data_IF_735240161401
#
_entry.id   IF_735240161401
#
_cell.length_a   1.000
_cell.length_b   1.000
_cell.length_c   1.000
_cell.angle_alpha   90.00
_cell.angle_beta   90.00
_cell.angle_gamma   90.00
#
_symmetry.space_group_name_H-M   'P 1'
#
loop_
_entity.id
_entity.type
_entity.pdbx_description
1 polymer ?
#
# COMPACT_ATOMS: atom_id res chain seq x y z
N UNK A 1 60.29 0.80 -47.79
CA UNK A 1 59.31 1.96 -47.80
C UNK A 1 59.24 2.93 -46.43
N UNK A 2 59.18 4.11 -46.59
CA UNK A 2 59.29 4.81 -45.11
C UNK A 2 57.93 5.25 -44.83
N UNK A 3 58.02 5.61 -43.56
CA UNK A 3 57.35 7.01 -43.26
C UNK A 3 55.50 6.28 -43.09
N UNK A 4 54.86 7.32 -41.61
CA UNK A 4 55.13 8.02 -40.80
C UNK A 4 53.88 7.70 -40.18
N UNK A 5 54.10 7.91 -38.71
CA UNK A 5 53.05 8.36 -37.60
C UNK A 5 51.92 9.47 -37.93
N UNK A 6 51.12 9.60 -37.64
CA UNK A 6 50.39 10.29 -36.52
C UNK A 6 48.97 10.18 -36.01
N UNK A 7 49.61 10.09 -34.68
CA UNK A 7 48.02 10.01 -33.86
C UNK A 7 47.39 11.50 -33.64
N UNK A 8 46.17 11.33 -33.69
CA UNK A 8 45.58 12.95 -33.54
C UNK A 8 43.76 12.58 -33.49
N UNK A 9 43.73 12.60 -31.73
CA UNK A 9 42.48 13.20 -31.01
C UNK A 9 41.88 13.84 -31.14
N UNK A 10 41.09 13.73 -31.86
CA UNK A 10 39.37 14.30 -32.28
C UNK A 10 38.03 14.90 -31.61
N UNK A 11 38.30 15.60 -29.95
CA UNK A 11 37.50 15.62 -29.37
C UNK A 11 36.33 16.13 -29.84
N UNK A 12 34.99 15.40 -30.53
CA UNK A 12 34.25 16.38 -30.63
C UNK A 12 33.11 17.27 -29.28
N UNK A 13 33.70 18.22 -29.40
CA UNK A 13 33.20 19.02 -28.00
C UNK A 13 31.78 19.42 -28.57
N UNK A 14 30.84 19.13 -27.83
CA UNK A 14 29.46 19.18 -27.74
C UNK A 14 29.40 20.28 -26.69
N UNK A 15 29.08 21.52 -27.01
CA UNK A 15 29.16 22.93 -25.98
C UNK A 15 27.59 22.49 -25.03
N UNK A 16 27.96 22.38 -24.12
CA UNK A 16 26.55 22.10 -22.99
C UNK A 16 26.13 23.23 -22.39
N UNK A 17 25.26 24.27 -23.29
CA UNK A 17 24.50 25.21 -22.13
C UNK A 17 25.01 25.26 -20.73
N UNK A 18 25.57 26.00 -20.70
CA UNK A 18 25.76 26.26 -18.55
C UNK A 18 24.79 27.05 -18.56
N UNK A 19 23.63 26.64 -17.71
CA UNK A 19 22.71 27.53 -16.87
C UNK A 19 20.57 26.49 -17.48
N UNK A 20 21.22 25.35 -16.45
CA UNK A 20 19.90 24.55 -16.28
C UNK A 20 20.47 23.70 -15.02
N UNK A 21 20.20 24.44 -13.66
CA UNK A 21 20.38 23.59 -12.03
C UNK A 21 18.87 22.54 -12.72
N UNK A 22 19.68 21.32 -13.15
CA UNK A 22 19.03 20.36 -12.94
C UNK A 22 19.14 19.72 -11.18
N UNK A 23 17.97 20.18 -10.68
CA UNK A 23 17.70 19.52 -9.82
C UNK A 23 17.53 18.53 -9.60
N UNK A 24 18.53 17.36 -9.24
CA UNK A 24 18.48 16.13 -8.94
C UNK A 24 17.51 15.89 -8.03
N UNK A 25 16.17 15.25 -9.13
CA UNK A 25 14.93 14.86 -8.77
C UNK A 25 14.97 13.77 -7.35
N UNK A 26 14.93 14.49 -6.53
CA UNK A 26 14.96 13.44 -4.89
C UNK A 26 13.60 13.09 -5.27
N UNK A 27 13.98 11.52 -4.82
CA UNK A 27 12.96 10.73 -4.41
C UNK A 27 12.33 11.33 -3.58
N UNK A 28 11.12 11.88 -3.78
CA UNK A 28 10.64 12.57 -2.35
C UNK A 28 9.65 11.61 -1.54
N UNK A 29 10.80 11.23 -0.37
CA UNK A 29 10.18 10.72 0.56
C UNK A 29 8.54 10.92 0.94
N UNK A 30 7.24 10.01 0.27
CA UNK A 30 6.35 10.48 -0.03
C UNK A 30 5.85 10.18 1.91
N UNK A 31 5.74 10.94 2.48
CA UNK A 31 5.16 11.61 4.30
C UNK A 31 4.29 10.40 4.87
N UNK A 32 4.43 9.70 5.21
CA UNK A 32 3.79 9.06 5.52
C UNK A 32 1.99 8.94 5.91
N UNK A 33 1.50 10.56 6.01
CA UNK A 33 0.28 10.95 6.15
C UNK A 33 -0.65 10.41 4.70
N UNK A 34 0.10 10.26 3.61
CA UNK A 34 -0.81 10.02 2.40
C UNK A 34 -1.20 8.69 2.45
N UNK A 35 -0.76 7.88 3.33
CA UNK A 35 -0.73 6.12 3.00
C UNK A 35 -1.66 6.36 4.16
N UNK A 36 -2.08 7.02 4.94
CA UNK A 36 -3.18 6.57 5.74
C UNK A 36 -4.69 6.92 5.12
N UNK A 37 -4.58 7.24 3.79
CA UNK A 37 -6.26 7.98 3.54
C UNK A 37 -6.87 6.67 2.71
N UNK A 38 -5.85 6.19 1.61
CA UNK A 38 -6.46 4.84 1.25
C UNK A 38 -7.23 3.43 1.75
N UNK A 39 -8.67 4.11 1.34
CA UNK A 39 -9.46 2.78 2.09
C UNK A 39 -10.12 1.69 1.00
N UNK A 40 -10.20 0.36 1.42
CA UNK A 40 -10.08 -0.75 0.42
C UNK A 40 -11.81 -0.53 -0.09
N UNK A 41 -11.80 -1.45 -0.78
CA UNK A 41 -13.27 -1.69 -1.24
C UNK A 41 -14.10 -2.34 -0.60
N UNK A 42 -15.56 -1.48 -0.61
CA UNK A 42 -16.50 -1.79 -0.14
C UNK A 42 -16.70 -3.59 -0.41
N UNK A 43 -16.39 -4.07 0.61
CA UNK A 43 -17.34 -6.12 0.44
C UNK A 43 -18.39 -6.20 0.67
N UNK A 44 -18.55 -5.71 2.14
CA UNK A 44 -20.36 -5.98 2.61
C UNK A 44 -20.60 -4.69 3.39
N UNK A 45 -21.93 -4.50 3.72
CA UNK A 45 -22.23 -3.27 4.61
C UNK A 45 -22.67 -3.73 5.59
N UNK A 46 -22.69 -5.21 5.87
CA UNK A 46 -23.05 -5.76 7.18
C UNK A 46 -21.63 -5.96 7.98
N UNK A 47 -21.46 -5.77 9.25
CA UNK A 47 -20.36 -6.32 9.99
C UNK A 47 -20.12 -7.74 9.83
N UNK A 48 -18.88 -8.79 10.09
CA UNK A 48 -19.20 -10.12 10.27
C UNK A 48 -18.74 -10.04 12.02
N UNK A 49 -19.81 -10.75 12.47
CA UNK A 49 -19.29 -11.32 13.97
C UNK A 49 -18.42 -12.88 13.77
N UNK A 50 -17.69 -12.51 14.32
CA UNK A 50 -16.33 -13.98 14.83
C UNK A 50 -16.35 -13.95 15.90
N UNK A 51 -16.36 -15.39 16.58
CA UNK A 51 -15.86 -16.25 17.40
C UNK A 51 -14.82 -15.79 17.32
N UNK A 52 -13.95 -15.35 18.38
CA UNK A 52 -12.21 -14.94 18.50
C UNK A 52 -11.72 -16.14 19.50
N UNK A 53 -10.82 -16.71 19.49
CA UNK A 53 -9.88 -17.12 20.44
C UNK A 53 -9.04 -16.83 20.85
N UNK A 54 -8.50 -16.57 22.20
CA UNK A 54 -7.35 -15.96 22.72
C UNK A 54 -5.93 -16.44 22.79
N UNK A 55 -5.45 -15.76 22.15
CA UNK A 55 -3.52 -16.12 21.89
C UNK A 55 -3.83 -16.47 19.92
N UNK A 56 -5.11 -16.39 19.42
CA UNK A 56 -5.04 -16.87 17.73
C UNK A 56 -4.96 -15.55 17.31
N UNK A 57 -4.07 -15.39 15.90
CA UNK A 57 -3.88 -14.13 15.62
C UNK A 57 -4.81 -14.01 13.89
N UNK A 58 -5.67 -13.04 14.15
CA UNK A 58 -6.36 -12.95 12.61
C UNK A 58 -5.61 -12.01 11.51
N UNK A 59 -5.62 -11.85 10.25
CA UNK A 59 -5.36 -11.05 9.56
C UNK A 59 -6.22 -10.19 8.51
N UNK A 60 -7.05 -9.42 9.08
CA UNK A 60 -7.76 -8.76 8.78
C UNK A 60 -7.67 -8.01 7.35
N UNK A 61 -8.56 -8.65 6.66
CA UNK A 61 -8.27 -7.72 5.09
C UNK A 61 -9.12 -6.56 4.92
N UNK A 62 -7.69 -5.36 4.20
CA UNK A 62 -7.99 -4.09 4.64
C UNK A 62 -8.12 -3.64 3.28
N UNK A 63 -8.30 -4.39 1.90
CA UNK A 63 -8.50 -4.07 0.77
C UNK A 63 -10.02 -4.42 0.08
N UNK A 64 -10.94 -5.01 0.81
CA UNK A 64 -11.99 -5.52 0.45
C UNK A 64 -12.45 -6.52 -1.00
N UNK A 65 -10.98 -7.18 -1.13
CA UNK A 65 -10.98 -7.85 -2.55
C UNK A 65 -10.64 -9.69 -2.23
N UNK A 66 -11.16 -10.06 -0.44
CA UNK A 66 -10.54 -10.69 -0.54
C UNK A 66 -12.10 -11.89 -0.50
N UNK A 67 -12.02 -12.69 -0.95
CA UNK A 67 -13.05 -14.26 -1.15
C UNK A 67 -13.35 -14.90 0.37
N UNK A 68 -12.34 -14.39 1.79
CA UNK A 68 -12.20 -14.95 2.18
C UNK A 68 -12.96 -13.78 3.82
N UNK A 69 -13.88 -12.83 3.18
CA UNK A 69 -13.90 -12.46 4.11
C UNK A 69 -14.72 -12.59 5.54
N UNK A 70 -14.43 -11.91 6.46
CA UNK A 70 -13.42 -10.60 7.14
C UNK A 70 -11.81 -10.56 6.60
N UNK A 71 -11.47 -11.97 6.55
CA UNK A 71 -9.94 -12.17 6.80
C UNK A 71 -9.20 -11.88 5.69
N UNK A 72 -8.30 -12.33 5.33
CA UNK A 72 -7.16 -12.22 3.77
C UNK A 72 -6.83 -13.30 3.74
N UNK A 73 -6.92 -13.30 2.21
CA UNK A 73 -6.74 -14.40 1.50
C UNK A 73 -5.44 -14.40 0.46
N UNK A 74 -4.77 -13.30 0.34
CA UNK A 74 -3.91 -12.64 -0.18
C UNK A 74 -4.15 -12.06 -1.84
N UNK A 75 -4.93 -11.71 -1.75
CA UNK A 75 -5.90 -10.89 -3.10
C UNK A 75 -5.71 -9.41 -2.88
N UNK A 76 -4.80 -8.95 -1.66
CA UNK A 76 -3.82 -7.49 -1.68
C UNK A 76 -2.56 -7.65 -2.44
N UNK A 77 -2.33 -8.94 -2.96
CA UNK A 77 -1.07 -8.49 -3.78
C UNK A 77 -1.07 -8.11 -5.45
N UNK A 78 -2.60 -8.69 -5.36
CA UNK A 78 -3.23 -8.40 -7.15
C UNK A 78 -3.52 -6.82 -6.99
N UNK A 79 -3.84 -6.14 -5.76
CA UNK A 79 -4.10 -4.52 -5.48
C UNK A 79 -3.41 -3.47 -5.88
N UNK A 80 -3.82 -2.68 -6.43
CA UNK A 80 -3.10 -1.94 -7.09
C UNK A 80 -3.26 -0.62 -5.99
N UNK A 81 -3.99 -0.65 -4.94
CA UNK A 81 -4.24 0.05 -3.69
C UNK A 81 -3.25 0.05 -3.01
N UNK A 82 -1.82 -0.77 -3.03
CA UNK A 82 -1.16 -0.78 -2.24
C UNK A 82 -1.71 -1.08 -0.22
N UNK A 83 -2.29 -1.84 -0.68
CA UNK A 83 -2.93 -1.77 1.20
C UNK A 83 -2.68 -3.09 1.27
N UNK A 84 -1.71 -3.09 2.71
CA UNK A 84 -1.55 -4.35 3.55
C UNK A 84 -2.61 -4.65 4.76
N UNK A 85 -3.24 -6.33 5.17
CA UNK A 85 -3.61 -6.60 5.90
C UNK A 85 -3.34 -6.37 7.10
N UNK A 86 -4.11 -6.11 8.02
CA UNK A 86 -4.13 -5.49 9.51
C UNK A 86 -4.34 -7.27 10.39
N UNK A 87 -2.55 -7.29 10.77
CA UNK A 87 -2.72 -8.49 11.85
C UNK A 87 -3.59 -7.83 13.35
N UNK A 88 -4.15 -8.64 13.60
CA UNK A 88 -4.37 -8.68 15.66
C UNK A 88 -4.96 -9.94 16.48
N UNK A 89 -4.18 -9.87 17.46
CA UNK A 89 -3.97 -11.55 18.43
C UNK A 89 -5.40 -10.63 18.90
N UNK A 90 -5.98 -11.96 19.58
CA UNK A 90 -7.05 -11.89 20.54
C UNK A 90 -6.27 -11.84 22.12
N UNK A 91 -6.87 -10.94 22.69
CA UNK A 91 -6.49 -10.96 24.08
C UNK A 91 -7.47 -11.64 24.99
N UNK A 92 -9.28 -12.18 24.33
CA UNK A 92 -9.40 -12.84 24.99
C UNK A 92 -10.61 -13.35 24.23
N UNK A 93 -11.16 -14.70 24.25
CA UNK A 93 -11.80 -15.36 23.78
C UNK A 93 -13.40 -14.76 23.95
N UNK A 94 -13.99 -13.65 22.47
CA UNK A 94 -15.31 -13.41 22.74
C UNK A 94 -15.36 -13.13 21.19
N UNK A 95 -16.90 -12.95 20.93
CA UNK A 95 -17.15 -12.19 19.87
C UNK A 95 -17.39 -10.91 19.38
N UNK A 96 -16.33 -10.77 18.43
CA UNK A 96 -15.97 -9.35 17.95
C UNK A 96 -16.59 -9.55 16.89
N UNK A 97 -16.75 -7.79 16.45
CA UNK A 97 -17.80 -7.20 14.98
C UNK A 97 -16.47 -6.42 14.06
N UNK A 98 -16.36 -7.33 12.79
CA UNK A 98 -14.76 -7.07 12.06
C UNK A 98 -15.48 -6.34 11.23
N UNK A 99 -15.06 -5.40 10.43
CA UNK A 99 -15.34 -4.49 9.34
C UNK A 99 -15.31 -5.12 7.84
N UNK A 100 -16.56 -5.23 7.47
CA UNK A 100 -16.60 -5.75 6.19
C UNK A 100 -16.89 -4.70 5.15
N UNK A 101 -16.81 -3.44 5.07
CA UNK A 101 -17.29 -2.16 4.33
C UNK A 101 -15.80 -1.52 4.39
N UNK A 102 -14.63 -1.77 4.90
CA UNK A 102 -13.31 -1.15 4.81
C UNK A 102 -13.39 0.03 4.81
N UNK A 103 -14.14 0.65 5.46
CA UNK A 103 -14.35 2.40 5.43
C UNK A 103 -14.16 2.91 7.41
N UNK A 104 -14.21 1.65 8.20
CA UNK A 104 -13.79 1.77 9.75
C UNK A 104 -12.38 3.04 9.75
N UNK A 105 -12.84 3.39 10.64
CA UNK A 105 -11.53 4.43 11.36
C UNK A 105 -11.26 3.86 12.11
N UNK A 106 -11.50 3.10 13.07
CA UNK A 106 -10.99 1.79 13.67
C UNK A 106 -11.02 0.66 13.65
N UNK A 107 -10.11 0.42 12.59
CA UNK A 107 -9.85 -0.66 11.88
C UNK A 107 -8.81 -1.69 12.88
N UNK A 108 -9.10 -2.94 12.65
CA UNK A 108 -9.64 -4.22 11.86
C UNK A 108 -11.49 -4.38 12.34
N UNK A 109 -12.08 -3.26 13.20
CA UNK A 109 -13.42 -3.47 13.97
C UNK A 109 -14.30 -2.47 13.24
N UNK A 110 -15.68 -3.11 13.34
CA UNK A 110 -16.40 -2.19 13.01
C UNK A 110 -17.10 -0.67 13.96
N UNK A 111 -17.12 0.37 13.27
CA UNK A 111 -17.35 1.71 14.00
C UNK A 111 -18.68 2.81 13.49
N UNK A 112 -19.06 1.25 12.67
CA UNK A 112 -20.96 1.23 12.45
C UNK A 112 -20.44 2.12 10.97
N UNK A 113 -19.60 3.10 10.45
CA UNK A 113 -19.03 3.67 9.15
C UNK A 113 -20.26 3.12 8.37
N UNK A 114 -20.50 2.00 7.90
CA UNK A 114 -21.28 0.88 7.34
C UNK A 114 -22.90 1.67 7.11
N UNK A 115 -22.87 2.00 7.77
CA UNK A 115 -24.61 2.80 7.82
C UNK A 115 -24.49 3.88 7.06
N UNK A 116 -23.41 4.92 6.78
CA UNK A 116 -23.30 6.04 5.97
C UNK A 116 -23.03 5.88 4.78
N UNK A 117 -22.98 4.35 4.68
CA UNK A 117 -23.00 4.21 2.81
C UNK A 117 -24.44 3.70 1.96
N UNK A 118 -24.64 4.96 1.43
CA UNK A 118 -25.96 4.96 0.66
C UNK A 118 -25.99 3.71 -0.27
#
# INVERSE_FOLDING_TARGET
MAMLLRSLSGQLSRNFPSNGVVKSQGFRSLTPALAAEVKGQIAKKTPTKVLCEEGKSYAWCACGLSGKQPFCDGSHKNSTLGLTPVRWTATSSKEIFFCNCKQTNKRPFCDGSHKKLA
#
